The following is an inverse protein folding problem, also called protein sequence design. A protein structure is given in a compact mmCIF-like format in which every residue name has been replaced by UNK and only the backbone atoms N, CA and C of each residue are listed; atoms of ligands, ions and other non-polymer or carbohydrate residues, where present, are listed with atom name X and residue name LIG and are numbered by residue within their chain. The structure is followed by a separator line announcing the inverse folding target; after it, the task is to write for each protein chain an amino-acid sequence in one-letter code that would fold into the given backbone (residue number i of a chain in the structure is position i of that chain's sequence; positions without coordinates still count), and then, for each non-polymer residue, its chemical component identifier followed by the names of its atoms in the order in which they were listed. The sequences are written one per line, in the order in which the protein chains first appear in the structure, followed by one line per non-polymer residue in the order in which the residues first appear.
data_IF_620846284965
#
_entry.id   IF_620846284965
#
_cell.length_a   1.000
_cell.length_b   1.000
_cell.length_c   1.000
_cell.angle_alpha   90.00
_cell.angle_beta   90.00
_cell.angle_gamma   90.00
#
_symmetry.space_group_name_H-M   'P 1'
#
loop_
_entity.id
_entity.type
_entity.pdbx_description
1 polymer ?
#
# COMPACT_ATOMS: atom_id res chain seq x y z
N UNK A 1 6.63 7.41 9.76
CA UNK A 1 5.50 7.91 8.30
C UNK A 1 6.64 6.80 7.28
N UNK A 2 5.76 6.41 6.52
CA UNK A 2 6.30 5.24 5.39
C UNK A 2 5.63 5.95 4.25
N UNK A 3 6.71 5.78 3.13
CA UNK A 3 6.29 6.61 1.99
C UNK A 3 6.28 5.35 0.90
N UNK A 4 5.36 5.17 0.59
CA UNK A 4 4.91 4.18 -0.78
C UNK A 4 4.46 4.22 -1.53
N UNK A 5 5.30 4.36 -3.00
CA UNK A 5 5.02 4.80 -4.29
C UNK A 5 4.57 3.22 -4.84
N UNK A 6 4.28 3.59 -6.38
CA UNK A 6 4.33 2.46 -7.09
C UNK A 6 5.78 1.60 -7.57
N UNK A 7 6.66 2.41 -7.14
CA UNK A 7 7.99 1.78 -7.39
C UNK A 7 8.49 1.26 -6.17
N UNK A 8 7.83 0.98 -4.79
CA UNK A 8 7.89 0.47 -3.65
C UNK A 8 8.03 -1.28 -3.83
N UNK A 9 9.25 -1.79 -3.28
CA UNK A 9 9.23 -3.05 -3.77
C UNK A 9 8.52 -3.69 -2.81
N UNK A 10 8.07 -5.14 -3.33
CA UNK A 10 6.77 -6.01 -2.79
C UNK A 10 7.63 -6.23 -1.31
N UNK A 11 8.67 -6.78 -0.93
CA UNK A 11 9.13 -6.75 1.08
C UNK A 11 8.86 -5.76 1.24
N UNK A 12 9.22 -4.43 1.00
CA UNK A 12 8.46 -3.10 2.12
C UNK A 12 7.03 -3.03 1.99
N UNK A 13 6.30 -3.78 0.89
CA UNK A 13 4.94 -3.25 0.94
C UNK A 13 4.11 -4.55 1.80
N UNK A 14 4.74 -5.59 1.68
CA UNK A 14 4.26 -6.55 2.64
C UNK A 14 5.17 -6.75 4.19
N UNK A 15 6.08 -5.86 4.73
CA UNK A 15 5.88 -5.12 5.65
C UNK A 15 4.96 -4.21 6.34
N UNK A 16 3.81 -3.45 6.14
CA UNK A 16 3.11 -2.87 6.18
C UNK A 16 2.30 -3.09 7.07
N UNK A 17 1.93 -2.57 8.51
CA UNK A 17 0.96 -3.19 9.15
C UNK A 17 -0.52 -2.31 9.09
N UNK A 18 -1.25 -2.69 10.29
CA UNK A 18 -2.33 -1.91 10.52
C UNK A 18 -1.65 -0.91 11.81
N UNK A 19 -2.01 -0.07 11.44
CA UNK A 19 -1.58 1.36 12.51
C UNK A 19 -0.35 2.40 12.07
N UNK A 20 0.23 1.64 11.09
CA UNK A 20 1.33 2.47 10.23
C UNK A 20 0.71 3.75 9.67
N UNK A 21 1.25 4.67 9.87
CA UNK A 21 0.99 5.84 9.10
C UNK A 21 2.08 6.20 7.60
N UNK A 22 1.08 6.17 6.79
CA UNK A 22 1.93 5.93 4.99
C UNK A 22 1.58 7.43 4.78
N UNK A 23 2.68 7.58 3.02
CA UNK A 23 1.79 8.38 2.36
C UNK A 23 2.25 8.22 1.12
N UNK A 24 1.36 8.76 -0.04
CA UNK A 24 1.92 8.28 -1.44
C UNK A 24 2.72 9.58 -2.10
N UNK A 25 2.96 9.40 -3.16
CA UNK A 25 4.06 10.11 -4.40
C UNK A 25 2.45 11.39 -4.54
N UNK A 26 1.21 11.11 -4.27
CA UNK A 26 0.10 12.28 -4.77
C UNK A 26 -0.40 13.34 -3.60
N UNK A 27 0.15 12.79 -1.99
CA UNK A 27 0.34 13.45 -0.80
C UNK A 27 -1.28 12.79 -0.36
N UNK A 28 -1.66 11.35 -0.53
CA UNK A 28 -2.38 10.84 0.13
C UNK A 28 -1.99 10.61 1.39
N UNK A 29 -2.28 10.85 2.54
CA UNK A 29 -1.69 10.40 4.06
C UNK A 29 -2.60 9.71 4.92
N UNK A 30 -2.30 9.01 5.77
CA UNK A 30 -3.18 8.88 6.73
C UNK A 30 -2.36 7.15 7.37
N UNK A 31 -3.49 6.74 8.52
CA UNK A 31 -3.19 5.58 9.57
C UNK A 31 -3.66 4.02 8.45
N UNK A 32 -3.31 3.57 8.23
CA UNK A 32 -3.87 2.30 7.41
C UNK A 32 -4.54 1.63 9.29
N UNK A 33 -5.98 1.90 8.77
CA UNK A 33 -7.11 0.60 9.00
C UNK A 33 -7.54 -0.49 8.80
N UNK A 34 -6.53 -0.69 7.09
CA UNK A 34 -7.30 -1.99 6.70
C UNK A 34 -6.07 -2.29 5.22
N UNK A 35 -5.69 -3.30 5.38
CA UNK A 35 -4.96 -3.78 4.16
C UNK A 35 -5.55 -5.18 3.27
N UNK A 36 -5.61 -4.91 2.06
CA UNK A 36 -6.01 -6.16 1.13
C UNK A 36 -4.91 -6.50 0.04
N UNK A 37 -4.51 -7.67 0.21
CA UNK A 37 -3.34 -8.46 -0.74
C UNK A 37 -4.30 -9.30 -1.66
N UNK A 38 -4.39 -9.21 -2.81
CA UNK A 38 -4.55 -10.45 -3.98
C UNK A 38 -3.19 -10.74 -4.63
N UNK A 39 -3.51 -12.13 -5.16
CA UNK A 39 -2.71 -12.04 -6.65
C UNK A 39 -3.58 -11.76 -8.05
N UNK A 40 -3.62 -11.09 -8.82
CA UNK A 40 -4.38 -11.33 -10.35
C UNK A 40 -3.49 -10.83 -11.50
N UNK A 41 -3.55 -11.83 -12.12
CA UNK A 41 -2.55 -12.26 -13.80
C UNK A 41 -1.73 -12.23 -13.01
N UNK A 42 -1.13 -13.05 -12.24
CA UNK A 42 0.35 -12.76 -11.99
C UNK A 42 1.11 -11.23 -11.02
N UNK A 43 0.43 -10.45 -10.96
CA UNK A 43 0.45 -9.50 -10.51
C UNK A 43 0.30 -9.83 -8.85
N UNK A 44 1.09 -8.97 -7.79
CA UNK A 44 0.58 -8.49 -6.85
C UNK A 44 -0.27 -7.87 -6.38
N UNK A 45 -1.24 -7.27 -5.86
CA UNK A 45 -2.17 -6.43 -5.61
C UNK A 45 -2.34 -5.87 -3.97
N UNK A 46 -1.83 -4.81 -3.64
CA UNK A 46 -1.89 -3.91 -2.20
C UNK A 46 -2.81 -2.85 -2.52
N UNK A 47 -4.07 -3.07 -1.35
CA UNK A 47 -5.11 -1.83 -0.83
C UNK A 47 -4.94 -1.71 0.15
N UNK A 48 -4.18 -0.08 0.70
CA UNK A 48 -4.14 0.68 2.02
C UNK A 48 -5.52 1.21 2.11
N UNK A 49 -6.21 0.99 3.07
CA UNK A 49 -7.19 1.98 3.19
C UNK A 49 -6.56 3.02 4.76
N UNK A 50 -6.53 4.02 4.37
CA UNK A 50 -6.53 4.83 5.50
C UNK A 50 -7.95 5.24 6.40
N UNK A 51 -7.19 5.34 7.55
CA UNK A 51 -8.17 6.31 8.29
C UNK A 51 -8.91 7.71 8.23
N UNK A 52 -8.13 8.52 7.27
CA UNK A 52 -8.32 9.88 6.28
C UNK A 52 -9.69 9.77 5.15
N UNK A 53 -10.34 8.26 4.91
CA UNK A 53 -10.96 7.82 3.62
C UNK A 53 -10.80 7.70 2.73
N UNK A 54 -9.35 7.59 2.45
CA UNK A 54 -8.64 7.25 1.06
C UNK A 54 -7.99 5.84 1.28
N UNK A 55 -7.56 5.60 -0.08
CA UNK A 55 -7.12 4.18 -0.14
C UNK A 55 -5.58 4.33 -1.28
N UNK A 56 -4.60 3.74 -0.98
CA UNK A 56 -3.63 3.34 -1.89
C UNK A 56 -3.62 2.64 -2.64
N UNK A 57 -3.58 2.15 -3.42
CA UNK A 57 -3.41 1.03 -5.04
C UNK A 57 -2.14 0.87 -5.47
N UNK A 58 -1.48 -0.48 -5.02
CA UNK A 58 -0.14 -0.51 -5.70
C UNK A 58 -0.50 -1.64 -5.99
N UNK A 59 -0.19 -1.80 -7.66
CA UNK A 59 -0.20 -3.26 -8.22
C UNK A 59 1.55 -3.20 -8.61
N UNK A 60 1.83 -4.52 -8.36
CA UNK A 60 3.32 -4.57 -8.57
C UNK A 60 3.39 -6.39 -9.20
N UNK A 61 4.01 -6.26 -10.14
CA UNK A 61 4.58 -7.15 -11.08
C UNK A 61 5.19 -7.93 -10.31
N UNK A 62 4.82 -9.60 -10.11
CA UNK A 62 5.87 -10.32 -9.50
C UNK A 62 6.97 -10.84 -9.89
N UNK A 63 8.12 -10.19 -9.92
CA UNK A 63 9.22 -11.10 -10.43
C UNK A 63 9.91 -11.71 -9.01
#
# INVERSE_FOLDING_TARGET
MLNLTHSTPVNKLNKVKIGDEIVDEYNSQGKVVKIRKSVVNDAREFLFHLDSRQTIYILSNGI
#
